data_IF_632920475583
#
_entry.id   IF_632920475583
#
_cell.length_a   1.000
_cell.length_b   1.000
_cell.length_c   1.000
_cell.angle_alpha   90.00
_cell.angle_beta   90.00
_cell.angle_gamma   90.00
#
_symmetry.space_group_name_H-M   'P 1'
#
loop_
_entity.id
_entity.type
_entity.pdbx_description
1 polymer ?
#
# COMPACT_ATOMS: atom_id res chain seq x y z
N UNK A 1 16.00 41.74 45.80
CA UNK A 1 16.63 41.60 44.42
C UNK A 1 17.89 40.46 43.74
N UNK A 2 17.68 39.82 42.83
CA UNK A 2 18.48 38.71 42.00
C UNK A 2 20.21 38.75 42.76
N UNK A 3 20.86 37.70 43.01
CA UNK A 3 21.16 36.28 42.22
C UNK A 3 21.69 35.40 42.84
N UNK A 4 21.76 33.74 43.14
CA UNK A 4 21.96 32.89 41.66
C UNK A 4 23.44 32.74 41.37
N UNK A 5 23.72 31.60 41.86
CA UNK A 5 24.96 30.53 41.20
C UNK A 5 25.34 29.85 41.63
N UNK A 6 24.56 28.59 41.45
CA UNK A 6 25.21 27.37 40.16
C UNK A 6 26.26 26.57 40.93
N UNK A 7 26.30 25.22 40.95
CA UNK A 7 27.15 24.72 40.70
C UNK A 7 26.63 23.61 39.81
N UNK A 8 26.98 23.55 38.40
CA UNK A 8 26.86 22.31 37.48
C UNK A 8 27.45 21.17 37.89
N UNK A 9 27.33 20.11 37.67
CA UNK A 9 28.18 19.09 36.67
C UNK A 9 27.32 17.50 36.97
N UNK A 10 26.95 16.88 35.79
CA UNK A 10 26.94 15.75 35.28
C UNK A 10 25.28 15.36 35.06
N UNK A 11 25.00 15.22 34.04
CA UNK A 11 24.55 13.71 33.08
C UNK A 11 24.59 14.69 31.34
N UNK A 12 25.75 14.38 30.28
CA UNK A 12 25.66 14.78 29.33
C UNK A 12 25.31 13.22 28.02
N UNK A 13 25.03 12.25 28.87
CA UNK A 13 24.90 10.99 28.42
C UNK A 13 23.11 10.50 27.65
N UNK A 14 22.18 11.78 28.29
CA UNK A 14 20.63 11.49 28.26
C UNK A 14 20.56 12.09 26.89
N UNK A 15 20.73 12.08 25.46
CA UNK A 15 20.21 12.71 24.56
C UNK A 15 20.06 12.38 23.07
N UNK A 16 20.07 10.71 23.45
CA UNK A 16 20.15 9.99 22.26
C UNK A 16 19.14 8.88 21.93
N UNK A 17 18.38 8.50 23.17
CA UNK A 17 17.31 7.70 23.34
C UNK A 17 16.10 8.24 23.43
N UNK A 18 14.76 7.79 22.78
CA UNK A 18 13.57 8.52 23.56
C UNK A 18 12.72 7.52 25.07
N UNK A 19 12.16 8.38 25.57
CA UNK A 19 11.34 7.91 26.66
C UNK A 19 10.94 6.05 26.76
N UNK A 20 11.11 5.56 25.58
CA UNK A 20 11.07 3.90 25.85
C UNK A 20 12.43 3.21 25.69
N UNK A 21 13.33 3.91 26.02
CA UNK A 21 14.66 3.32 25.75
C UNK A 21 15.05 3.17 24.51
N UNK A 22 14.68 2.96 23.57
CA UNK A 22 15.24 2.95 21.64
C UNK A 22 16.22 4.20 21.45
N UNK A 23 16.92 4.03 20.51
CA UNK A 23 17.75 5.31 19.90
C UNK A 23 16.65 6.24 18.95
N UNK A 24 16.62 7.45 19.80
CA UNK A 24 16.17 8.51 19.08
C UNK A 24 15.47 8.71 17.71
N UNK A 25 13.89 8.36 17.52
CA UNK A 25 13.26 8.69 16.58
C UNK A 25 13.47 9.79 15.69
N UNK A 26 14.30 10.30 14.38
CA UNK A 26 13.77 11.18 13.85
C UNK A 26 13.06 11.61 13.17
N UNK A 27 11.55 10.53 13.07
CA UNK A 27 10.96 10.37 12.36
C UNK A 27 9.79 11.57 12.27
N UNK A 28 8.93 12.16 11.53
CA UNK A 28 8.81 13.57 11.25
C UNK A 28 6.97 13.51 10.65
N UNK A 29 6.07 13.94 11.01
CA UNK A 29 4.54 13.94 10.04
C UNK A 29 5.11 13.90 8.59
N UNK A 30 6.12 14.59 8.42
CA UNK A 30 6.48 14.38 6.81
C UNK A 30 6.86 13.10 6.03
N UNK A 31 7.85 13.16 7.06
CA UNK A 31 8.04 11.10 6.83
C UNK A 31 6.70 10.15 6.69
N UNK A 32 5.90 10.21 7.67
CA UNK A 32 4.57 9.77 8.30
C UNK A 32 3.80 9.79 7.22
N UNK A 33 3.46 10.90 6.50
CA UNK A 33 2.50 11.74 5.54
C UNK A 33 2.85 10.93 4.18
N UNK A 34 4.01 11.16 3.67
CA UNK A 34 4.94 10.35 2.97
C UNK A 34 4.85 9.28 2.77
N UNK A 35 4.93 8.52 4.37
CA UNK A 35 4.67 6.88 3.92
C UNK A 35 3.14 6.53 4.01
N UNK A 36 2.48 7.21 4.07
CA UNK A 36 0.62 6.92 4.29
C UNK A 36 0.78 7.07 3.20
N UNK A 37 0.30 8.69 2.03
CA UNK A 37 0.50 8.71 1.09
C UNK A 37 1.19 7.67 0.18
N UNK A 38 2.30 6.70 -0.14
CA UNK A 38 2.66 6.33 -0.75
C UNK A 38 2.85 4.66 -0.79
N UNK A 39 2.46 4.64 0.58
CA UNK A 39 1.94 3.36 1.35
C UNK A 39 0.17 3.06 0.50
N UNK A 40 -0.31 4.16 0.39
CA UNK A 40 -1.92 4.03 -0.02
C UNK A 40 -1.99 4.32 -2.17
N UNK A 41 -1.49 5.05 -2.27
CA UNK A 41 -0.98 5.60 -3.79
C UNK A 41 -0.60 4.81 -4.55
N UNK A 42 -0.92 3.68 -4.47
CA UNK A 42 -0.38 2.45 -5.17
C UNK A 42 -0.50 2.25 -6.85
N UNK A 43 -0.35 1.41 -7.49
CA UNK A 43 -0.90 1.33 -9.32
C UNK A 43 -2.47 1.20 -8.74
N UNK A 44 -2.86 0.46 -7.85
CA UNK A 44 -4.83 -0.01 -7.56
C UNK A 44 -5.27 2.10 -8.17
N UNK A 45 -4.89 3.30 -7.87
CA UNK A 45 -5.00 4.32 -8.58
C UNK A 45 -5.83 4.35 -10.28
N UNK A 46 -5.07 3.33 -10.76
CA UNK A 46 -5.00 3.24 -12.09
C UNK A 46 -6.44 2.55 -12.58
N UNK A 47 -6.93 1.66 -11.51
CA UNK A 47 -8.10 1.02 -11.52
C UNK A 47 -9.37 1.66 -11.51
N UNK A 48 -9.28 2.96 -10.74
CA UNK A 48 -10.62 3.50 -10.14
C UNK A 48 -11.36 3.89 -11.31
N UNK A 49 -11.29 4.28 -12.17
CA UNK A 49 -12.33 4.64 -13.66
C UNK A 49 -12.55 3.28 -14.01
N UNK A 50 -11.83 2.16 -13.63
CA UNK A 50 -13.02 1.03 -14.15
C UNK A 50 -14.19 0.84 -12.79
N UNK A 51 -13.66 1.23 -11.80
CA UNK A 51 -14.22 0.90 -10.47
C UNK A 51 -15.43 1.65 -10.68
N UNK A 52 -14.92 2.88 -11.27
CA UNK A 52 -16.34 4.04 -11.02
C UNK A 52 -17.17 3.44 -12.26
N UNK A 53 -16.65 2.95 -13.15
CA UNK A 53 -17.64 2.06 -14.36
C UNK A 53 -18.44 1.16 -13.96
N UNK A 54 -18.09 0.01 -13.12
CA UNK A 54 -18.79 -0.79 -12.43
C UNK A 54 -19.89 -0.27 -11.86
N UNK A 55 -19.76 0.49 -11.03
CA UNK A 55 -20.74 1.13 -10.11
C UNK A 55 -21.60 2.07 -10.48
N UNK A 56 -21.31 2.67 -11.81
CA UNK A 56 -21.89 4.20 -11.73
C UNK A 56 -21.10 5.00 -11.50
N UNK A 57 -21.38 6.12 -11.96
CA UNK A 57 -20.71 7.51 -11.69
C UNK A 57 -20.70 8.05 -10.15
N UNK A 58 -22.08 8.38 -9.93
CA UNK A 58 -22.37 9.05 -8.45
C UNK A 58 -22.51 7.97 -7.65
N UNK A 59 -23.14 6.54 -7.54
CA UNK A 59 -22.94 5.34 -6.91
C UNK A 59 -20.98 5.57 -6.52
N UNK A 60 -20.39 5.34 -7.74
CA UNK A 60 -19.03 5.06 -7.19
C UNK A 60 -18.07 6.79 -6.43
N UNK A 61 -18.60 7.84 -6.70
CA UNK A 61 -18.24 8.94 -6.06
C UNK A 61 -18.54 9.25 -4.43
N UNK A 62 -19.49 8.84 -4.21
CA UNK A 62 -20.56 8.71 -3.00
C UNK A 62 -19.79 7.52 -2.24
N UNK A 63 -19.78 6.25 -3.05
CA UNK A 63 -18.70 5.34 -2.17
C UNK A 63 -17.71 5.38 -1.78
N UNK A 64 -16.55 5.86 -2.98
CA UNK A 64 -15.69 6.54 -2.75
C UNK A 64 -15.10 7.49 -1.66
N UNK A 65 -16.01 8.38 -1.72
CA UNK A 65 -15.84 9.23 -0.47
C UNK A 65 -16.37 9.05 1.50
N UNK A 66 -17.61 7.93 1.12
CA UNK A 66 -17.94 7.12 2.32
C UNK A 66 -16.49 6.11 3.24
N UNK A 67 -15.81 5.63 2.10
CA UNK A 67 -14.90 4.83 2.34
C UNK A 67 -13.57 5.61 3.24
N UNK A 68 -13.65 7.22 2.44
CA UNK A 68 -12.11 7.79 2.79
C UNK A 68 -12.74 7.98 4.23
N UNK A 69 -14.06 8.62 4.59
CA UNK A 69 -14.68 9.35 6.06
C UNK A 69 -14.46 8.23 7.08
N UNK A 70 -14.67 6.61 6.30
CA UNK A 70 -14.72 5.59 7.64
C UNK A 70 -13.04 5.47 8.00
N UNK A 71 -12.45 5.55 6.73
CA UNK A 71 -10.83 5.05 7.08
C UNK A 71 -10.45 6.07 7.88
N UNK A 72 -10.55 7.63 7.67
CA UNK A 72 -9.99 8.35 8.41
C UNK A 72 -10.21 8.34 9.68
N UNK A 73 -12.07 8.15 9.75
CA UNK A 73 -12.40 8.10 11.29
C UNK A 73 -11.98 7.16 12.08
N UNK A 74 -11.34 5.72 11.25
CA UNK A 74 -11.05 4.33 12.53
C UNK A 74 -9.25 5.10 12.08
N UNK A 75 -8.91 5.60 11.64
CA UNK A 75 -7.06 5.77 11.55
C UNK A 75 -7.00 6.80 12.77
N UNK A 76 -7.96 7.92 13.02
CA UNK A 76 -8.21 8.62 14.16
C UNK A 76 -8.30 7.61 15.30
N UNK A 77 -8.78 6.65 15.39
CA UNK A 77 -8.76 5.48 16.77
C UNK A 77 -7.66 5.21 17.12
N UNK A 78 -7.00 4.72 16.18
CA UNK A 78 -6.06 3.72 16.23
C UNK A 78 -4.79 4.66 16.33
N UNK A 79 -4.42 5.84 16.23
CA UNK A 79 -4.03 6.97 16.24
C UNK A 79 -3.68 7.12 18.04
N UNK A 80 -5.10 6.89 18.42
CA UNK A 80 -5.77 7.00 19.83
C UNK A 80 -4.83 6.31 20.87
N UNK A 81 -4.63 4.68 20.19
CA UNK A 81 -4.60 3.16 20.40
C UNK A 81 -2.45 3.18 20.65
N UNK A 82 -1.86 4.47 20.81
CA UNK A 82 -0.67 4.23 19.77
C UNK A 82 0.49 3.73 21.51
N UNK A 83 -0.16 4.98 22.34
CA UNK A 83 0.24 4.43 23.60
C UNK A 83 -0.79 3.86 24.37
N UNK A 84 -0.79 2.91 25.27
CA UNK A 84 -1.29 2.05 26.31
C UNK A 84 -1.39 2.83 27.87
N UNK A 85 -2.61 2.29 28.45
CA UNK A 85 -2.96 3.21 29.27
C UNK A 85 -1.97 3.33 30.74
N UNK A 86 -0.74 2.77 30.34
CA UNK A 86 0.27 2.68 31.12
C UNK A 86 1.65 3.54 30.34
N UNK A 87 1.20 4.47 29.54
CA UNK A 87 2.13 5.42 28.69
C UNK A 87 3.44 4.21 27.78
N UNK A 88 3.53 2.83 27.66
CA UNK A 88 3.96 2.48 27.03
C UNK A 88 3.89 2.56 25.83
N UNK A 89 4.66 2.67 24.33
CA UNK A 89 4.37 2.45 23.19
C UNK A 89 4.01 1.44 22.74
N UNK A 90 3.23 1.18 21.30
CA UNK A 90 2.60 -0.20 21.11
C UNK A 90 3.60 0.37 19.90
N UNK A 91 4.74 -0.67 19.82
CA UNK A 91 5.81 -0.55 18.16
C UNK A 91 4.64 -0.85 16.99
N UNK A 92 4.09 -2.35 17.11
CA UNK A 92 3.36 -2.87 15.92
C UNK A 92 1.90 -2.66 16.44
N UNK A 93 1.21 -2.71 14.96
CA UNK A 93 -0.35 -3.01 15.16
C UNK A 93 -0.99 -4.41 15.71
N UNK A 94 -0.14 -5.63 16.02
CA UNK A 94 -0.52 -6.31 16.65
C UNK A 94 -0.11 -6.38 17.61
N UNK A 95 0.76 -5.61 18.32
CA UNK A 95 1.09 -5.02 19.77
C UNK A 95 -0.06 -4.39 20.45
N UNK A 96 -0.80 -3.08 19.56
CA UNK A 96 -2.10 -2.74 20.25
C UNK A 96 -2.83 -3.13 20.20
N UNK A 97 -2.96 -4.74 19.23
CA UNK A 97 -4.18 -5.42 19.54
C UNK A 97 -3.87 -6.60 20.70
N UNK A 98 -2.52 -6.62 21.17
CA UNK A 98 -2.42 -7.49 22.24
C UNK A 98 -2.76 -6.79 23.68
N UNK A 99 -2.38 -5.36 23.47
CA UNK A 99 -2.37 -4.98 24.48
C UNK A 99 -4.46 -4.40 25.18
N UNK A 100 -4.36 -4.37 24.02
CA UNK A 100 -5.98 -3.57 24.60
C UNK A 100 -7.22 -5.22 24.33
N UNK A 101 -6.85 -5.59 23.26
CA UNK A 101 -7.89 -7.02 23.12
C UNK A 101 -7.66 -8.46 23.44
N UNK A 102 -6.07 -8.63 23.41
CA UNK A 102 -5.56 -9.78 24.06
C UNK A 102 -6.45 -11.36 22.95
N UNK A 103 -5.78 -12.63 23.77
CA UNK A 103 -6.33 -13.70 23.20
C UNK A 103 -6.35 -14.35 21.71
N UNK A 104 -7.27 -14.87 21.95
CA UNK A 104 -7.66 -15.50 19.97
C UNK A 104 -7.93 -14.18 18.90
N UNK A 105 -8.32 -12.87 19.59
CA UNK A 105 -8.19 -11.17 18.93
C UNK A 105 -7.07 -11.19 17.93
N UNK A 106 -6.06 -11.74 18.67
CA UNK A 106 -4.37 -11.13 18.17
C UNK A 106 -3.87 -12.14 17.05
N UNK A 107 -4.39 -13.50 17.48
CA UNK A 107 -4.02 -14.47 16.02
C UNK A 107 -5.04 -14.18 15.21
N UNK A 108 -5.87 -13.99 15.00
CA UNK A 108 -7.15 -13.25 13.78
C UNK A 108 -6.13 -11.86 13.54
N UNK A 109 -5.94 -11.09 14.13
CA UNK A 109 -5.36 -9.90 13.80
C UNK A 109 -4.04 -10.56 12.96
N UNK A 110 -3.27 -11.21 13.43
CA UNK A 110 -1.85 -12.04 12.65
C UNK A 110 -2.07 -12.46 11.02
N UNK A 111 -3.06 -13.12 11.24
CA UNK A 111 -3.89 -13.85 10.25
C UNK A 111 -4.20 -12.92 9.09
N UNK A 112 -4.97 -12.08 9.33
CA UNK A 112 -5.63 -10.87 8.58
C UNK A 112 -4.48 -9.85 8.00
N UNK A 113 -3.64 -9.45 8.93
CA UNK A 113 -2.26 -8.53 8.41
C UNK A 113 -1.09 -9.54 7.67
N UNK A 114 -0.87 -10.44 7.91
CA UNK A 114 0.27 -11.14 7.27
C UNK A 114 -0.52 -12.00 5.53
N UNK A 115 -1.76 -12.78 5.73
CA UNK A 115 -2.54 -12.82 4.46
C UNK A 115 -2.75 -11.47 3.49
N UNK A 116 -2.84 -10.38 4.01
CA UNK A 116 -2.84 -9.34 3.88
C UNK A 116 -1.76 -8.44 2.84
N UNK A 117 -0.31 -8.78 3.66
CA UNK A 117 1.05 -8.51 3.16
C UNK A 117 1.16 -9.47 1.85
N UNK A 118 0.94 -10.68 2.44
CA UNK A 118 1.09 -11.85 1.42
C UNK A 118 0.25 -11.21 -0.23
N UNK A 119 -0.75 -11.22 -0.10
CA UNK A 119 -1.56 -10.44 -1.18
C UNK A 119 -0.84 -9.37 -1.80
N UNK A 120 -0.89 -8.59 -1.08
CA UNK A 120 -0.38 -7.34 -1.50
C UNK A 120 1.33 -7.86 -2.23
N UNK A 121 1.91 -8.69 -2.13
CA UNK A 121 3.09 -8.98 -2.75
C UNK A 121 2.85 -9.76 -3.64
N UNK A 122 2.04 -10.16 -3.94
CA UNK A 122 1.68 -10.87 -5.19
C UNK A 122 1.46 -10.08 -6.20
N UNK A 123 -0.01 -8.98 -5.69
CA UNK A 123 -0.49 -8.38 -6.57
C UNK A 123 0.48 -7.47 -6.61
N UNK A 124 1.70 -6.93 -6.10
CA UNK A 124 2.59 -6.16 -6.98
C UNK A 124 3.67 -6.78 -7.96
N UNK A 125 3.90 -8.19 -8.16
CA UNK A 125 4.55 -9.09 -8.84
C UNK A 125 3.39 -8.98 -10.20
N UNK A 126 2.55 -9.31 -10.04
CA UNK A 126 1.20 -9.13 -11.09
C UNK A 126 1.45 -7.96 -11.75
N UNK A 127 1.15 -6.13 -10.96
CA UNK A 127 1.20 -4.97 -12.03
C UNK A 127 2.38 -4.75 -12.71
N UNK A 128 3.87 -5.00 -11.72
CA UNK A 128 4.73 -4.98 -12.25
C UNK A 128 5.46 -5.07 -13.73
N UNK A 129 4.78 -6.69 -14.05
CA UNK A 129 4.46 -7.60 -15.16
C UNK A 129 4.19 -6.25 -16.19
N UNK A 130 2.69 -6.49 -15.81
CA UNK A 130 1.93 -5.67 -16.52
C UNK A 130 2.54 -4.15 -17.28
N UNK A 131 2.78 -3.12 -16.22
CA UNK A 131 3.58 -2.20 -16.62
C UNK A 131 4.99 -2.65 -18.28
N UNK A 132 5.97 -3.82 -16.93
CA UNK A 132 6.96 -4.23 -18.16
C UNK A 132 6.46 -4.23 -19.18
N UNK A 133 5.68 -5.19 -19.88
CA UNK A 133 4.81 -5.94 -21.03
C UNK A 133 4.12 -4.80 -21.79
N UNK A 134 3.77 -3.35 -21.03
CA UNK A 134 3.37 -2.15 -21.69
C UNK A 134 4.50 -1.73 -22.48
N UNK A 135 5.54 -1.15 -21.73
CA UNK A 135 7.11 -0.64 -22.34
C UNK A 135 7.18 -1.62 -23.47
N UNK A 136 7.48 -2.84 -23.39
CA UNK A 136 7.61 -3.98 -24.39
C UNK A 136 6.47 -3.50 -25.51
N UNK A 137 5.39 -3.38 -25.54
CA UNK A 137 4.10 -3.39 -26.31
C UNK A 137 4.80 -1.96 -27.10
N UNK A 138 4.63 -0.92 -26.25
CA UNK A 138 4.98 0.38 -26.51
C UNK A 138 6.04 0.79 -27.68
N UNK A 139 7.17 0.31 -26.87
CA UNK A 139 8.15 0.17 -27.97
C UNK A 139 8.15 -0.81 -29.13
N UNK A 140 7.53 -1.72 -29.12
CA UNK A 140 7.24 -2.54 -30.09
C UNK A 140 6.34 -1.48 -31.31
N UNK A 141 5.35 -1.14 -30.78
CA UNK A 141 4.52 -0.19 -31.91
C UNK A 141 5.54 1.03 -32.36
N UNK A 142 6.32 1.68 -31.62
CA UNK A 142 7.07 2.63 -32.09
C UNK A 142 7.64 2.19 -33.05
N UNK A 143 8.90 0.95 -33.31
CA UNK A 143 9.20 0.34 -34.38
C UNK A 143 8.96 0.23 -35.37
N UNK A 144 7.65 -0.67 -34.87
CA UNK A 144 7.09 -1.56 -36.35
C UNK A 144 5.67 -0.69 -36.85
N UNK A 145 5.37 0.43 -36.16
CA UNK A 145 3.87 0.92 -36.40
C UNK A 145 2.83 0.60 -35.87
N UNK A 146 1.57 0.80 -35.45
CA UNK A 146 0.26 0.80 -35.07
C UNK A 146 -0.40 -0.99 -36.10
N UNK A 147 -0.57 -1.03 -37.41
CA UNK A 147 -0.91 -1.74 -38.01
C UNK A 147 -0.46 -3.56 -37.47
N UNK A 148 0.94 -3.48 -36.91
CA UNK A 148 1.51 -5.09 -36.26
C UNK A 148 1.10 -4.97 -35.05
N UNK A 149 1.06 -6.76 -34.98
CA UNK A 149 0.65 -7.15 -33.77
C UNK A 149 1.33 -7.89 -33.10
N UNK A 150 2.01 -6.53 -31.90
CA UNK A 150 2.48 -6.28 -30.89
C UNK A 150 2.29 -6.94 -29.53
N UNK A 151 2.90 -8.37 -29.17
CA UNK A 151 2.43 -9.31 -27.95
C UNK A 151 3.43 -9.17 -27.22
N UNK A 152 3.34 -9.40 -26.01
CA UNK A 152 4.72 -9.83 -25.45
C UNK A 152 4.06 -10.99 -24.17
N UNK A 153 4.40 -11.52 -23.65
CA UNK A 153 4.44 -12.83 -22.54
C UNK A 153 4.69 -12.04 -21.41
N UNK A 154 3.56 -12.84 -20.42
CA UNK A 154 3.49 -11.66 -18.96
C UNK A 154 4.67 -12.71 -18.25
N UNK A 155 4.76 -13.95 -18.42
CA UNK A 155 5.47 -14.90 -17.39
C UNK A 155 6.75 -14.39 -17.23
N UNK A 156 7.65 -14.22 -18.21
CA UNK A 156 8.99 -13.70 -18.03
C UNK A 156 9.33 -12.82 -17.33
N UNK A 157 8.27 -11.37 -17.81
CA UNK A 157 8.54 -10.22 -16.36
C UNK A 157 8.31 -10.87 -15.19
N UNK A 158 7.21 -11.23 -14.75
CA UNK A 158 7.05 -12.40 -13.67
C UNK A 158 7.85 -12.54 -12.90
N UNK A 159 8.70 -13.63 -13.47
CA UNK A 159 9.97 -14.22 -13.08
C UNK A 159 11.56 -13.33 -13.03
N UNK A 160 11.35 -12.36 -13.54
CA UNK A 160 12.79 -11.09 -13.68
C UNK A 160 12.22 -10.14 -12.35
N UNK A 161 10.70 -9.68 -12.46
CA UNK A 161 10.46 -9.00 -11.03
C UNK A 161 10.66 -10.00 -9.65
N UNK A 162 10.17 -11.15 -9.68
CA UNK A 162 10.67 -12.20 -8.56
C UNK A 162 12.42 -12.25 -8.23
N UNK A 163 13.24 -12.59 -9.10
CA UNK A 163 14.43 -12.51 -9.28
C UNK A 163 15.17 -11.19 -8.55
N UNK A 164 15.13 -9.80 -9.16
CA UNK A 164 14.35 -8.72 -8.40
C UNK A 164 14.80 -8.36 -6.84
N UNK A 165 13.39 -8.91 -6.75
CA UNK A 165 13.39 -8.91 -5.25
C UNK A 165 13.56 -10.51 -4.32
N UNK A 166 14.34 -11.68 -5.14
CA UNK A 166 15.18 -12.20 -4.42
C UNK A 166 15.99 -11.86 -3.84
N UNK A 167 17.33 -10.85 -4.93
CA UNK A 167 18.01 -10.47 -4.22
C UNK A 167 18.27 -9.24 -3.37
N UNK A 168 17.02 -8.67 -3.11
CA UNK A 168 16.60 -7.65 -2.58
C UNK A 168 15.97 -7.85 -0.88
N UNK A 169 15.26 -8.58 -1.04
CA UNK A 169 14.77 -9.18 -0.12
C UNK A 169 15.84 -9.82 1.26
N UNK A 170 17.71 -9.76 0.53
CA UNK A 170 18.53 -10.19 0.96
C UNK A 170 18.97 -8.98 1.90
N UNK A 171 18.53 -7.66 1.52
CA UNK A 171 18.84 -6.97 2.78
C UNK A 171 18.32 -7.18 4.20
N UNK A 172 18.79 -6.99 5.05
CA UNK A 172 18.47 -7.01 6.11
C UNK A 172 17.54 -5.44 6.99
N UNK A 173 17.77 -4.95 6.74
CA UNK A 173 17.67 -3.46 7.22
C UNK A 173 16.64 -2.50 6.43
N UNK A 174 15.50 -2.27 7.03
CA UNK A 174 14.83 -0.83 6.28
C UNK A 174 15.55 0.32 6.35
N UNK A 175 16.60 1.02 7.79
CA UNK A 175 17.13 2.08 7.50
C UNK A 175 18.03 1.90 6.16
N UNK A 176 18.53 0.72 5.87
CA UNK A 176 19.39 0.89 4.20
C UNK A 176 18.62 1.26 3.36
N UNK A 177 16.95 1.16 3.46
CA UNK A 177 15.60 0.87 2.14
C UNK A 177 15.32 2.74 2.28
N UNK A 178 15.83 3.01 3.39
CA UNK A 178 14.87 4.89 3.52
C UNK A 178 14.91 5.59 2.54
N UNK A 179 15.78 5.90 1.22
CA UNK A 179 15.86 6.39 0.22
C UNK A 179 14.90 5.70 -0.64
N UNK A 180 14.24 4.27 -0.60
CA UNK A 180 13.93 3.70 -1.56
C UNK A 180 12.01 4.51 -1.23
N UNK A 181 12.08 4.58 0.05
CA UNK A 181 10.37 4.86 0.23
C UNK A 181 10.63 6.28 -0.26
N UNK A 182 11.46 7.39 -0.50
CA UNK A 182 11.46 8.87 -1.66
C UNK A 182 11.06 8.97 -2.63
N UNK A 183 11.82 7.62 -3.42
CA UNK A 183 11.92 7.60 -4.60
C UNK A 183 10.49 6.89 -4.89
N UNK A 184 9.63 6.18 -4.24
CA UNK A 184 8.45 5.46 -3.97
C UNK A 184 7.76 6.59 -3.95
N UNK A 185 7.74 7.36 -3.32
CA UNK A 185 7.19 8.86 -3.05
C UNK A 185 6.73 9.90 -4.18
N UNK A 186 7.70 10.00 -4.87
CA UNK A 186 8.05 10.49 -5.99
C UNK A 186 7.43 9.90 -7.62
N UNK A 187 8.12 8.62 -7.38
CA UNK A 187 7.49 7.54 -8.73
C UNK A 187 5.56 7.75 -8.70
N UNK A 188 5.34 7.10 -7.56
CA UNK A 188 3.62 7.63 -7.34
C UNK A 188 3.08 8.55 -7.83
N UNK A 189 3.32 9.73 -7.14
CA UNK A 189 3.21 11.01 -7.56
C UNK A 189 3.01 11.32 -9.41
N UNK A 190 4.31 10.63 -9.54
CA UNK A 190 4.65 10.89 -11.28
C UNK A 190 3.59 10.18 -11.91
N UNK A 191 3.26 8.66 -11.88
CA UNK A 191 2.34 8.17 -12.92
C UNK A 191 1.29 8.59 -12.82
N UNK A 192 1.00 9.21 -11.78
CA UNK A 192 -0.50 9.61 -11.60
C UNK A 192 -0.89 10.73 -11.82
N UNK A 193 -0.06 11.58 -11.98
CA UNK A 193 0.28 12.91 -12.59
C UNK A 193 0.62 12.82 -14.21
N UNK A 194 0.63 12.01 -15.01
CA UNK A 194 0.69 11.28 -16.38
C UNK A 194 -0.49 10.77 -16.50
N UNK A 195 -0.80 9.76 -15.72
CA UNK A 195 -2.52 9.22 -16.07
C UNK A 195 -3.41 10.49 -16.06
N UNK A 196 -3.82 11.33 -14.92
CA UNK A 196 -4.34 12.43 -15.24
C UNK A 196 -4.67 12.83 -16.14
N UNK A 197 -3.44 13.60 -16.52
CA UNK A 197 -2.45 14.02 -17.71
C UNK A 197 -3.11 13.33 -19.48
N UNK A 198 -3.28 12.61 -19.44
CA UNK A 198 -3.17 11.38 -20.53
C UNK A 198 -5.29 11.78 -20.48
N UNK A 199 -5.33 11.28 -19.24
CA UNK A 199 -7.00 10.99 -19.63
C UNK A 199 -7.48 12.52 -19.62
N UNK A 200 -7.50 13.81 -19.20
CA UNK A 200 -7.44 15.23 -19.27
C UNK A 200 -7.27 15.85 -21.37
N UNK A 201 -6.01 15.05 -21.87
CA UNK A 201 -6.17 14.98 -23.18
C UNK A 201 -7.15 14.61 -23.84
N UNK A 202 -7.51 13.20 -23.58
CA UNK A 202 -8.45 12.20 -24.07
C UNK A 202 -10.12 13.20 -24.53
N UNK A 203 -10.31 13.74 -22.99
CA UNK A 203 -11.55 14.78 -22.58
C UNK A 203 -11.44 15.91 -23.63
N UNK A 204 -10.37 16.52 -23.75
CA UNK A 204 -10.28 17.60 -24.50
C UNK A 204 -10.08 17.32 -25.87
N UNK A 205 -9.95 16.36 -26.55
CA UNK A 205 -9.76 15.73 -27.97
C UNK A 205 -11.17 15.21 -28.13
N UNK A 206 -12.06 14.70 -27.63
CA UNK A 206 -13.34 14.14 -27.65
C UNK A 206 -13.97 15.60 -27.37
N UNK A 207 -14.23 16.91 -27.08
CA UNK A 207 -14.97 18.05 -27.16
C UNK A 207 -14.71 18.77 -28.56
N UNK A 208 -12.94 18.75 -28.57
CA UNK A 208 -12.80 19.23 -30.04
C UNK A 208 -13.13 18.87 -31.06
N UNK A 209 -13.48 17.24 -31.26
CA UNK A 209 -14.11 16.81 -32.24
C UNK A 209 -14.97 16.10 -32.77
N UNK A 210 -15.85 16.73 -31.47
CA UNK A 210 -17.30 16.54 -31.86
C UNK A 210 -17.75 15.32 -31.74
N UNK A 211 -16.64 14.58 -31.26
CA UNK A 211 -16.94 13.02 -30.43
C UNK A 211 -17.79 12.55 -29.34
N UNK A 212 -18.66 11.63 -29.60
CA UNK A 212 -19.60 11.26 -27.96
C UNK A 212 -19.02 11.45 -27.07
N UNK A 213 -18.82 12.50 -26.43
CA UNK A 213 -18.43 12.33 -24.88
C UNK A 213 -19.59 11.69 -23.94
N UNK A 214 -19.69 11.06 -23.12
CA UNK A 214 -20.18 10.17 -22.33
C UNK A 214 -20.71 11.48 -21.28
N UNK A 215 -21.93 11.66 -20.95
CA UNK A 215 -22.80 12.64 -20.10
C UNK A 215 -21.93 13.36 -18.70
N UNK A 216 -21.51 14.15 -18.85
CA UNK A 216 -20.70 14.76 -17.47
C UNK A 216 -20.93 16.05 -17.52
N UNK A 217 -20.60 16.39 -16.13
CA UNK A 217 -21.17 17.62 -15.32
C UNK A 217 -20.17 18.55 -14.25
N UNK A 218 -19.57 19.85 -14.46
CA UNK A 218 -18.66 20.38 -13.99
C UNK A 218 -18.99 20.84 -12.25
N UNK A 219 -18.36 20.88 -11.83
CA UNK A 219 -16.33 21.39 -11.06
C UNK A 219 -15.93 21.57 -10.35
N UNK A 220 -15.02 21.82 -9.96
CA UNK A 220 -14.14 22.05 -8.47
C UNK A 220 -12.21 22.28 -8.90
N UNK A 221 -11.59 22.63 -7.85
CA UNK A 221 -10.55 22.68 -8.45
C UNK A 221 -9.37 23.36 -7.04
N UNK A 222 -7.89 22.89 -7.93
CA UNK A 222 -6.57 23.20 -7.55
C UNK A 222 -5.93 23.12 -5.23
N UNK A 223 -4.95 22.94 -5.31
CA UNK A 223 -3.62 22.59 -4.43
C UNK A 223 -4.28 22.23 -3.33
N UNK A 224 -3.22 21.48 -2.07
CA UNK A 224 -1.54 21.24 -2.44
C UNK A 224 -0.82 20.98 -0.82
N UNK A 225 -0.17 20.00 -0.68
CA UNK A 225 0.24 20.11 0.43
C UNK A 225 1.63 19.57 0.93
N UNK A 226 2.62 20.28 2.16
CA UNK A 226 3.83 20.13 2.13
C UNK A 226 3.79 19.87 4.14
N UNK A 227 4.71 18.60 4.37
CA UNK A 227 5.81 18.86 5.33
C UNK A 227 5.54 19.45 7.05
N UNK A 228 6.12 18.30 8.18
CA UNK A 228 5.61 18.44 9.40
C UNK A 228 6.32 17.91 10.56
N UNK A 229 5.86 17.19 11.63
CA UNK A 229 6.40 16.74 12.90
C UNK A 229 7.01 15.70 13.62
N UNK A 230 8.37 16.29 14.57
CA UNK A 230 8.61 15.53 14.94
C UNK A 230 8.10 14.76 16.75
N UNK A 231 8.65 14.28 17.19
CA UNK A 231 8.78 13.38 18.75
C UNK A 231 7.86 14.38 19.69
N UNK A 232 7.82 15.74 19.49
CA UNK A 232 7.17 16.53 20.13
C UNK A 232 6.60 17.47 18.93
N UNK A 233 5.16 17.71 19.10
CA UNK A 233 3.95 17.07 19.94
C UNK A 233 3.63 16.13 20.53
N UNK A 234 2.58 15.51 20.60
CA UNK A 234 1.93 14.27 21.02
C UNK A 234 1.80 12.86 20.00
N UNK A 235 1.97 12.11 19.98
CA UNK A 235 2.23 11.11 18.52
C UNK A 235 0.90 11.22 18.21
N UNK A 236 -0.16 10.60 18.67
CA UNK A 236 -1.58 10.78 18.79
C UNK A 236 -1.73 12.36 17.98
N UNK A 237 -2.07 13.21 18.41
CA UNK A 237 -2.01 14.39 17.68
C UNK A 237 -0.97 14.67 16.10
N UNK A 238 -0.06 13.97 16.51
CA UNK A 238 1.07 14.04 14.78
C UNK A 238 0.42 13.08 13.95
N UNK A 239 0.33 11.81 14.71
CA UNK A 239 -0.75 10.86 13.75
C UNK A 239 -2.06 11.20 12.90
N UNK A 240 -3.34 11.59 13.68
CA UNK A 240 -4.19 12.23 13.27
C UNK A 240 -3.53 13.22 11.86
N UNK A 241 -3.33 14.24 11.92
CA UNK A 241 -3.01 15.25 11.30
C UNK A 241 -2.42 14.57 10.01
N UNK A 242 -1.64 13.36 10.56
CA UNK A 242 -0.74 12.87 8.96
C UNK A 242 -2.09 11.75 8.26
N UNK A 243 -2.42 11.38 9.33
CA UNK A 243 -4.04 10.58 8.35
C UNK A 243 -5.07 11.00 7.78
N UNK A 244 -5.46 12.29 8.15
CA UNK A 244 -5.37 13.26 7.55
C UNK A 244 -5.05 14.03 6.28
N UNK A 245 -4.22 14.54 6.12
CA UNK A 245 -3.12 14.64 5.28
C UNK A 245 -3.14 13.31 4.01
N UNK A 246 -2.68 12.13 4.49
CA UNK A 246 -2.83 11.32 3.78
C UNK A 246 -4.11 10.96 2.95
N UNK A 247 -5.16 10.78 3.84
CA UNK A 247 -6.39 10.08 3.27
C UNK A 247 -6.79 11.61 2.53
N UNK A 248 -7.16 12.57 2.59
CA UNK A 248 -7.18 13.64 1.99
C UNK A 248 -6.67 13.65 0.11
N UNK A 249 -5.20 13.85 0.44
CA UNK A 249 -4.33 13.52 -0.60
C UNK A 249 -4.71 12.19 -1.12
N UNK A 250 -4.62 11.34 -0.89
CA UNK A 250 -5.10 10.31 -1.48
C UNK A 250 -6.33 10.10 -2.46
N UNK A 251 -7.57 10.65 -1.29
CA UNK A 251 -9.28 10.70 -1.58
C UNK A 251 -8.86 11.59 -2.84
N UNK A 252 -7.98 13.10 -2.82
CA UNK A 252 -8.34 14.01 -4.07
C UNK A 252 -7.71 13.13 -5.19
N UNK A 253 -6.56 12.49 -5.31
CA UNK A 253 -5.82 11.98 -6.24
C UNK A 253 -6.92 11.04 -6.81
N UNK A 254 -7.68 9.60 -6.02
CA UNK A 254 -8.30 8.86 -6.40
C UNK A 254 -9.50 9.32 -7.14
N UNK A 255 -10.45 10.37 -6.78
CA UNK A 255 -11.62 11.21 -7.27
C UNK A 255 -10.82 11.73 -9.10
N UNK A 256 -9.76 12.36 -8.64
CA UNK A 256 -8.95 12.84 -9.87
C UNK A 256 -8.84 11.72 -11.26
N UNK A 257 -8.06 10.88 -10.71
CA UNK A 257 -8.51 9.79 -11.67
C UNK A 257 -9.15 8.64 -12.13
N UNK A 258 -9.93 8.46 -10.57
CA UNK A 258 -11.27 8.21 -11.03
C UNK A 258 -12.53 8.80 -12.10
N UNK A 259 -12.54 10.07 -11.74
CA UNK A 259 -13.11 10.90 -12.53
C UNK A 259 -13.28 11.28 -13.88
N UNK A 260 -11.72 11.82 -13.74
CA UNK A 260 -11.02 11.82 -15.26
C UNK A 260 -11.55 10.36 -15.95
N UNK A 261 -10.62 9.36 -15.40
CA UNK A 261 -10.66 8.06 -16.23
C UNK A 261 -11.96 7.54 -16.96
N UNK A 262 -13.34 7.81 -16.00
CA UNK A 262 -14.65 7.49 -16.16
C UNK A 262 -14.86 8.13 -17.55
N UNK A 263 -14.44 9.44 -17.23
CA UNK A 263 -15.46 10.72 -18.11
C UNK A 263 -14.49 10.39 -20.07
N UNK A 264 -13.08 10.29 -19.84
CA UNK A 264 -12.72 9.68 -20.67
C UNK A 264 -13.16 8.65 -21.77
N UNK A 265 -13.62 7.61 -20.95
CA UNK A 265 -13.36 6.31 -21.27
C UNK A 265 -14.80 5.73 -21.28
N UNK A 266 -15.43 6.03 -20.45
CA UNK A 266 -17.13 5.60 -19.95
C UNK A 266 -17.73 4.41 -19.21
N UNK A 267 -18.27 3.69 -19.60
CA UNK A 267 -18.51 2.29 -19.17
C UNK A 267 -17.48 1.22 -19.87
N UNK A 268 -16.69 2.17 -20.97
CA UNK A 268 -15.46 0.85 -21.13
C UNK A 268 -14.10 1.60 -20.43
N UNK A 269 -14.11 1.92 -19.35
CA UNK A 269 -13.31 2.52 -18.60
C UNK A 269 -12.20 0.68 -18.16
N UNK A 270 -11.02 1.04 -18.87
CA UNK A 270 -10.23 -0.35 -18.82
C UNK A 270 -9.56 -0.51 -17.17
N UNK A 271 -9.40 -1.88 -17.19
CA UNK A 271 -8.52 -1.67 -15.60
C UNK A 271 -7.61 -1.19 -15.17
N UNK A 272 -6.96 -1.05 -15.99
CA UNK A 272 -5.38 -0.07 -16.00
C UNK A 272 -5.49 0.89 -17.73
N UNK A 273 -5.62 2.10 -17.35
CA UNK A 273 -5.79 3.43 -18.18
C UNK A 273 -3.94 3.20 -18.97
N UNK A 274 -3.12 3.28 -18.23
CA UNK A 274 -2.01 3.17 -18.97
C UNK A 274 -1.76 1.99 -19.66
N UNK A 275 -1.88 1.27 -19.85
CA UNK A 275 -1.77 -0.50 -20.29
C UNK A 275 -2.64 -0.70 -21.61
N UNK A 276 -4.35 -0.34 -21.07
CA UNK A 276 -5.20 -0.96 -22.42
C UNK A 276 -5.56 0.53 -23.09
N UNK A 277 -4.53 1.53 -23.07
CA UNK A 277 -5.02 2.99 -24.22
C UNK A 277 -3.68 3.40 -24.38
N UNK A 278 -3.50 3.42 -25.93
CA UNK A 278 -2.13 3.58 -26.65
C UNK A 278 -2.46 5.19 -26.62
N UNK A 279 -1.74 6.12 -26.53
CA UNK A 279 -1.36 7.66 -26.92
C UNK A 279 -0.16 7.69 -27.28
N UNK A 280 0.22 8.56 -28.24
CA UNK A 280 1.47 9.18 -28.37
C UNK A 280 1.50 10.36 -27.34
N UNK A 281 3.00 10.78 -26.80
CA UNK A 281 3.92 10.23 -26.70
C UNK A 281 4.16 8.71 -26.22
N UNK A 282 5.19 7.66 -26.99
CA UNK A 282 5.47 6.60 -25.99
C UNK A 282 6.27 6.69 -25.42
N UNK A 283 7.47 7.55 -25.16
CA UNK A 283 7.90 7.88 -24.18
C UNK A 283 7.10 7.92 -22.64
N UNK A 284 6.73 8.70 -22.74
CA UNK A 284 5.75 9.09 -21.62
C UNK A 284 4.86 7.84 -21.05
N UNK A 285 3.72 6.79 -21.43
CA UNK A 285 3.85 5.99 -21.87
C UNK A 285 4.97 4.75 -20.89
N UNK A 286 6.13 4.86 -21.47
CA UNK A 286 7.34 4.32 -20.62
C UNK A 286 7.51 4.28 -19.76
N UNK A 287 8.02 5.91 -19.76
CA UNK A 287 8.21 6.54 -18.26
C UNK A 287 7.04 6.22 -17.12
N UNK A 288 6.09 6.37 -17.45
CA UNK A 288 4.83 6.22 -16.33
C UNK A 288 4.86 4.74 -15.76
N UNK A 289 4.94 3.39 -17.24
CA UNK A 289 4.47 2.53 -16.88
C UNK A 289 6.54 1.93 -15.61
N UNK A 290 7.83 2.54 -16.16
CA UNK A 290 9.00 2.31 -15.49
C UNK A 290 8.59 3.22 -13.96
N UNK A 291 8.32 4.63 -13.82
CA UNK A 291 7.48 4.63 -12.17
C UNK A 291 7.08 3.91 -11.54
N UNK A 292 6.07 3.26 -12.06
CA UNK A 292 5.14 2.45 -11.52
C UNK A 292 6.24 0.80 -11.04
N UNK A 293 7.19 0.34 -12.08
CA UNK A 293 7.77 -0.77 -11.71
C UNK A 293 9.00 -0.24 -10.46
N UNK A 294 9.39 0.76 -10.73
CA UNK A 294 10.09 1.30 -9.26
C UNK A 294 9.69 1.24 -8.33
N UNK A 295 8.31 2.01 -8.26
CA UNK A 295 7.52 2.07 -7.01
C UNK A 295 7.39 0.80 -6.22
N UNK A 296 6.44 -0.68 -6.96
CA UNK A 296 6.39 -1.53 -6.83
C UNK A 296 7.47 -2.44 -6.57
N UNK A 297 9.09 -2.50 -6.72
CA UNK A 297 10.04 -3.05 -6.54
C UNK A 297 10.32 -2.40 -4.85
N UNK A 298 10.25 -0.93 -4.53
CA UNK A 298 10.80 -0.41 -3.61
C UNK A 298 9.10 -1.13 -2.47
N UNK A 299 7.73 -1.26 -2.65
CA UNK A 299 6.95 -1.06 -1.89
C UNK A 299 7.04 -2.54 -1.67
N UNK A 300 7.11 -3.43 -2.71
CA UNK A 300 7.07 -4.88 -2.29
C UNK A 300 8.15 -5.36 -0.48
N UNK A 301 9.20 -4.56 -0.98
CA UNK A 301 10.07 -4.66 0.77
C UNK A 301 9.54 -3.97 1.59
N UNK A 302 9.04 -3.14 1.10
CA UNK A 302 7.89 -2.43 3.01
C UNK A 302 6.91 -3.63 3.35
N UNK A 303 6.06 -4.23 2.58
CA UNK A 303 5.29 -5.45 2.85
C UNK A 303 5.61 -6.46 3.35
N UNK A 304 7.11 -7.05 2.21
CA UNK A 304 7.97 -8.22 2.55
C UNK A 304 8.70 -8.71 4.19
N UNK A 305 9.11 -7.44 4.38
CA UNK A 305 10.01 -7.36 5.31
C UNK A 305 9.27 -7.68 6.99
N UNK A 306 7.95 -7.06 7.41
CA UNK A 306 7.18 -7.73 8.37
C UNK A 306 7.55 -9.03 8.36
N UNK A 307 6.78 -9.92 7.28
CA UNK A 307 6.67 -10.78 7.46
C UNK A 307 7.94 -11.63 7.88
N UNK A 308 9.15 -11.66 6.78
CA UNK A 308 10.40 -11.76 6.74
C UNK A 308 11.04 -11.54 8.95
N UNK A 309 10.63 -10.92 9.55
CA UNK A 309 11.50 -10.48 11.13
C UNK A 309 10.65 -10.87 11.79
N UNK A 310 8.55 -11.39 11.56
CA UNK A 310 7.94 -12.40 12.44
C UNK A 310 8.71 -13.58 11.78
N UNK A 311 8.43 -14.16 11.08
CA UNK A 311 9.07 -15.61 10.83
C UNK A 311 10.64 -15.81 11.56
N UNK A 312 11.60 -14.80 11.26
CA UNK A 312 12.51 -15.04 11.48
C UNK A 312 12.92 -15.02 13.01
N UNK A 313 12.02 -14.11 13.59
CA UNK A 313 12.39 -13.75 15.14
C UNK A 313 11.69 -15.12 16.27
N UNK A 314 10.36 -15.64 15.02
CA UNK A 314 9.99 -16.89 15.81
C UNK A 314 10.80 -18.01 15.79
N UNK A 315 11.73 -18.15 14.87
CA UNK A 315 12.29 -19.15 14.45
C UNK A 315 13.87 -19.04 15.56
N UNK A 316 14.36 -18.32 16.03
CA UNK A 316 15.32 -17.84 16.66
C UNK A 316 14.90 -17.91 18.21
N UNK A 317 13.71 -17.50 18.07
CA UNK A 317 13.31 -17.69 19.50
C UNK A 317 12.81 -19.29 19.81
N UNK A 318 12.60 -20.18 19.23
CA UNK A 318 12.41 -21.87 19.11
C UNK A 318 13.39 -22.51 19.10
N UNK A 319 14.26 -22.22 18.22
CA UNK A 319 15.17 -22.71 17.98
C UNK A 319 16.98 -22.23 17.71
N UNK A 320 17.44 -21.80 19.27
CA UNK A 320 18.40 -21.05 19.58
C UNK A 320 19.38 -22.07 18.94
N UNK A 321 19.69 -23.27 19.51
CA UNK A 321 21.08 -23.78 19.63
C UNK A 321 21.09 -24.13 17.80
N UNK A 322 20.08 -23.92 16.97
CA UNK A 322 20.44 -24.30 15.42
C UNK A 322 21.17 -23.52 14.66
N UNK A 323 22.19 -23.96 14.42
CA UNK A 323 23.69 -22.93 13.75
C UNK A 323 23.24 -22.54 12.53
N UNK A 324 22.04 -23.68 11.76
CA UNK A 324 21.00 -23.06 10.63
C UNK A 324 20.45 -21.65 10.73
N UNK A 325 19.98 -21.54 11.75
CA UNK A 325 19.12 -20.64 11.94
C UNK A 325 19.93 -18.76 12.92
N UNK A 326 20.98 -19.54 13.71
CA UNK A 326 21.00 -18.62 14.00
C UNK A 326 22.53 -17.61 13.85
N UNK A 327 23.61 -18.62 13.43
CA UNK A 327 24.81 -18.51 13.08
C UNK A 327 25.03 -17.18 11.54
N UNK A 328 25.20 -16.25 12.10
CA UNK A 328 25.71 -15.12 11.04
C UNK A 328 26.60 -15.32 10.53
N UNK A 329 26.44 -14.91 9.17
CA UNK A 329 28.14 -14.93 7.95
C UNK A 329 27.75 -13.14 7.74
N UNK A 330 29.09 -12.41 8.06
CA UNK A 330 29.53 -11.42 7.70
C UNK A 330 29.84 -11.24 6.04
N UNK A 331 29.16 -10.98 4.64
CA UNK A 331 29.17 -10.80 4.09
C UNK A 331 29.50 -9.12 3.29
N UNK A 332 30.14 -8.83 3.23
CA UNK A 332 30.73 -7.33 2.09
C UNK A 332 29.99 -7.53 0.70
N UNK A 333 28.98 -6.58 0.58
CA UNK A 333 28.18 -7.15 -0.79
C UNK A 333 28.32 -5.43 -1.70
N UNK A 334 29.04 -5.56 -2.47
CA UNK A 334 29.31 -4.46 -3.55
C UNK A 334 28.27 -2.90 -3.00
N UNK A 335 28.23 -1.91 -3.33
CA UNK A 335 27.55 -1.31 -3.30
C UNK A 335 26.77 -0.88 -1.76
N UNK A 336 26.48 -2.10 -1.03
CA UNK A 336 25.77 -2.08 -0.02
C UNK A 336 26.26 -2.41 1.77
N UNK A 337 27.47 -2.65 1.58
CA UNK A 337 28.70 -2.51 2.44
C UNK A 337 28.82 -4.05 3.31
N UNK A 338 28.84 -4.33 4.65
CA UNK A 338 28.81 -5.52 5.63
C UNK A 338 27.51 -5.46 5.32
N UNK A 339 26.74 -6.79 5.26
CA UNK A 339 25.96 -7.19 5.33
C UNK A 339 25.93 -8.66 6.54
N UNK A 340 24.87 -8.98 7.65
CA UNK A 340 24.66 -10.11 7.96
C UNK A 340 23.91 -11.37 7.98
N UNK A 341 24.14 -12.00 7.38
CA UNK A 341 23.00 -13.12 6.63
C UNK A 341 23.51 -14.10 7.42
N UNK A 342 22.28 -15.22 7.81
CA UNK A 342 22.28 -16.78 7.86
C UNK A 342 21.21 -17.16 6.88
N UNK A 343 21.93 -19.01 6.96
CA UNK A 343 21.54 -19.65 5.90
C UNK A 343 19.88 -19.44 6.05
N UNK A 344 19.00 -19.91 7.47
CA UNK A 344 17.53 -19.65 7.50
C UNK A 344 17.74 -18.28 6.79
N UNK A 345 17.78 -17.20 6.42
CA UNK A 345 17.34 -15.98 6.45
C UNK A 345 17.32 -16.35 4.54
N UNK A 346 18.68 -16.78 3.94
CA UNK A 346 18.75 -16.50 2.65
C UNK A 346 18.10 -17.45 1.91
N UNK A 347 17.74 -19.21 2.50
CA UNK A 347 16.74 -20.00 1.92
C UNK A 347 14.95 -19.68 2.54
N UNK A 348 14.62 -19.10 3.30
CA UNK A 348 13.49 -18.74 3.95
C UNK A 348 12.75 -17.18 2.64
N UNK A 349 13.66 -16.39 2.74
CA UNK A 349 13.24 -15.05 1.98
C UNK A 349 13.35 -15.66 0.42
N UNK A 350 14.00 -16.26 0.29
CA UNK A 350 13.97 -16.50 -1.16
C UNK A 350 12.42 -17.71 -1.54
N UNK A 351 12.14 -18.58 -1.07
CA UNK A 351 11.11 -19.66 -1.16
C UNK A 351 10.09 -18.77 -0.73
N UNK A 352 10.15 -17.49 0.51
CA UNK A 352 9.05 -16.66 0.13
C UNK A 352 8.43 -16.18 -1.00
N UNK A 353 9.34 -15.40 -1.70
CA UNK A 353 9.17 -14.80 -3.05
C UNK A 353 9.33 -15.75 -4.21
N UNK A 354 9.78 -16.57 -4.23
CA UNK A 354 9.32 -18.25 -5.44
C UNK A 354 8.17 -18.20 -4.96
N UNK A 355 7.43 -18.45 -3.83
CA UNK A 355 6.02 -18.66 -3.78
C UNK A 355 5.07 -17.52 -4.55
N UNK A 356 5.48 -16.15 -4.05
CA UNK A 356 4.95 -15.37 -4.27
C UNK A 356 4.47 -15.05 -5.57
N UNK A 357 5.66 -15.47 -6.33
CA UNK A 357 6.00 -15.28 -7.75
C UNK A 357 5.03 -16.02 -8.59
N UNK A 358 5.13 -17.27 -7.77
CA UNK A 358 4.50 -18.96 -8.80
C UNK A 358 2.85 -18.29 -8.59
N UNK A 359 2.73 -18.48 -7.31
CA UNK A 359 0.88 -17.51 -7.09
C UNK A 359 0.83 -16.83 -7.94
N UNK A 360 1.19 -15.66 -8.36
CA UNK A 360 1.36 -14.82 -8.95
C UNK A 360 1.40 -15.05 -11.36
N UNK A 361 1.78 -15.99 -10.90
CA UNK A 361 1.72 -16.70 -12.43
C UNK A 361 0.43 -17.44 -12.52
N UNK A 362 0.27 -18.10 -11.61
CA UNK A 362 -1.01 -19.34 -11.73
C UNK A 362 -2.05 -18.45 -11.95
N UNK A 363 -1.91 -17.12 -10.93
CA UNK A 363 -3.23 -15.85 -11.15
C UNK A 363 -3.11 -14.64 -11.85
N UNK A 364 -2.94 -14.68 -13.04
CA UNK A 364 -2.36 -13.48 -13.38
C UNK A 364 -3.45 -12.57 -13.57
N UNK A 365 -4.50 -12.23 -12.41
CA UNK A 365 -5.61 -11.75 -12.32
C UNK A 365 -5.78 -10.41 -11.55
N UNK A 366 -4.73 -9.46 -11.75
CA UNK A 366 -4.77 -8.04 -11.50
C UNK A 366 -5.98 -7.21 -10.54
N UNK A 367 -7.36 -7.06 -11.20
CA UNK A 367 -8.60 -6.47 -10.64
C UNK A 367 -8.96 -7.50 -9.79
N UNK A 368 -9.42 -9.04 -9.99
CA UNK A 368 -9.97 -9.61 -9.28
C UNK A 368 -8.89 -9.75 -7.71
N UNK A 369 -7.60 -9.52 -7.55
CA UNK A 369 -6.92 -10.07 -6.66
C UNK A 369 -6.87 -9.09 -5.88
N UNK A 370 -6.69 -7.66 -6.56
CA UNK A 370 -6.82 -6.25 -5.84
C UNK A 370 -8.11 -6.00 -5.18
N UNK A 371 -9.43 -6.62 -5.55
CA UNK A 371 -10.57 -6.82 -4.90
C UNK A 371 -10.60 -7.35 -3.72
N UNK A 372 -10.17 -8.83 -4.05
CA UNK A 372 -9.77 -9.73 -2.84
C UNK A 372 -8.73 -9.19 -1.53
N UNK A 373 -7.76 -8.40 -1.74
CA UNK A 373 -6.94 -7.82 -0.99
C UNK A 373 -7.88 -7.06 -0.39
N UNK A 374 -8.47 -5.80 -0.91
CA UNK A 374 -9.28 -5.21 -0.38
C UNK A 374 -10.28 -5.68 0.49
N UNK A 375 -10.84 -6.20 0.62
CA UNK A 375 -12.38 -7.04 1.36
C UNK A 375 -11.71 -7.45 2.14
N UNK A 376 -10.39 -8.24 2.12
CA UNK A 376 -9.84 -8.77 3.17
C UNK A 376 -9.22 -8.16 4.56
N UNK A 377 -8.91 -7.59 3.60
CA UNK A 377 -7.67 -6.39 4.68
C UNK A 377 -8.80 -5.17 5.17
N UNK A 378 -9.68 -4.24 4.57
CA UNK A 378 -10.91 -3.43 5.17
C UNK A 378 -11.80 -3.95 6.33
N UNK A 379 -12.17 -4.68 6.54
CA UNK A 379 -13.11 -5.30 7.46
C UNK A 379 -12.38 -5.59 8.90
N UNK A 380 -11.38 -6.49 8.64
CA UNK A 380 -10.79 -6.84 9.68
C UNK A 380 -9.62 -5.39 10.23
N UNK A 381 -8.94 -5.06 9.46
CA UNK A 381 -7.65 -4.11 10.21
C UNK A 381 -8.11 -2.73 10.15
N UNK A 382 -9.01 -2.14 8.69
CA UNK A 382 -9.50 -0.88 8.57
C UNK A 382 -10.57 -0.33 9.64
N UNK A 383 -11.57 -1.45 9.49
CA UNK A 383 -12.71 -0.98 10.99
C UNK A 383 -12.53 -1.63 12.37
N UNK A 384 -12.71 -3.26 11.88
CA UNK A 384 -13.01 -4.02 13.14
C UNK A 384 -11.82 -4.05 14.36
N UNK A 385 -11.10 -4.10 14.23
CA UNK A 385 -9.69 -3.71 15.02
C UNK A 385 -9.55 -2.34 15.77
N UNK A 386 -9.47 -1.37 14.95
CA UNK A 386 -9.38 0.01 15.42
C UNK A 386 -10.56 0.42 16.64
N UNK A 387 -12.02 0.01 15.84
CA UNK A 387 -12.78 -0.28 16.97
C UNK A 387 -12.95 -0.70 18.21
N UNK A 388 -12.80 -2.12 17.59
CA UNK A 388 -12.92 -2.37 18.87
C UNK A 388 -11.55 -2.31 20.32
N UNK A 389 -10.36 -1.52 19.80
CA UNK A 389 -9.30 -1.21 20.59
C UNK A 389 -9.99 0.21 21.04
N UNK A 390 -10.22 1.10 20.53
CA UNK A 390 -10.86 2.34 21.06
C UNK A 390 -11.99 2.20 21.83
N UNK A 391 -13.05 0.87 21.43
CA UNK A 391 -13.95 0.99 22.54
C UNK A 391 -13.58 0.14 24.16
N UNK A 392 -12.06 -0.68 24.02
CA UNK A 392 -11.54 -1.12 25.14
C UNK A 392 -11.00 -0.31 26.30
N UNK A 393 -10.03 0.65 24.94
CA UNK A 393 -9.43 1.85 25.86
C UNK A 393 -10.12 2.88 26.52
N UNK A 394 -11.32 3.30 25.84
CA UNK A 394 -12.19 4.45 26.03
C UNK A 394 -13.35 4.20 26.97
N UNK A 395 -13.00 2.77 27.73
CA UNK A 395 -14.09 1.37 28.38
C UNK A 395 -15.36 2.56 28.24
N UNK A 396 -15.73 2.26 26.72
CA UNK A 396 -17.15 2.33 26.40
C UNK A 396 -18.04 2.00 26.69
N UNK A 397 -18.71 2.51 27.65
CA UNK A 397 -20.50 1.58 28.27
C UNK A 397 -20.77 0.69 27.09
N UNK A 398 -21.41 -0.63 27.07
CA UNK A 398 -21.56 -1.69 26.57
C UNK A 398 -23.39 -1.32 26.30
N UNK A 399 -23.99 -0.97 25.28
CA UNK A 399 -25.48 -1.27 24.58
C UNK A 399 -25.45 0.86 24.83
N UNK A 400 -24.61 1.73 25.39
CA UNK A 400 -24.53 3.01 25.05
C UNK A 400 -25.02 3.42 23.53
N UNK A 401 -25.63 4.90 23.24
CA UNK A 401 -25.66 5.18 21.99
C UNK A 401 -24.34 4.80 20.84
N UNK A 402 -23.21 5.21 21.56
CA UNK A 402 -22.04 5.49 20.94
C UNK A 402 -21.62 3.54 20.97
N UNK A 403 -21.88 2.73 21.39
CA UNK A 403 -21.23 1.65 21.50
C UNK A 403 -22.03 1.38 20.43
N UNK A 404 -23.54 1.41 20.37
CA UNK A 404 -24.46 0.52 19.42
C UNK A 404 -23.89 1.27 18.22
N UNK A 405 -23.40 3.22 17.91
CA UNK A 405 -22.80 2.79 16.16
C UNK A 405 -21.84 2.90 15.83
N UNK A 406 -20.91 2.69 16.63
CA UNK A 406 -19.72 1.84 16.51
C UNK A 406 -19.76 0.42 16.33
N UNK A 407 -20.74 -0.23 16.79
CA UNK A 407 -21.40 -1.66 16.45
C UNK A 407 -21.96 -1.89 15.28
N UNK A 408 -22.93 -0.93 14.47
CA UNK A 408 -23.56 -0.54 13.78
C UNK A 408 -22.51 -0.39 12.49
N UNK A 409 -21.63 0.58 12.49
CA UNK A 409 -20.41 0.73 11.73
C UNK A 409 -19.37 -0.56 11.08
N UNK A 410 -18.94 -1.01 12.38
CA UNK A 410 -18.39 -2.56 11.96
C UNK A 410 -19.28 -3.48 11.21
N UNK A 411 -20.44 -3.55 11.67
CA UNK A 411 -21.70 -4.45 10.64
C UNK A 411 -21.94 -4.08 9.49
N UNK A 412 -22.13 -2.69 9.23
CA UNK A 412 -22.51 -2.11 7.99
C UNK A 412 -21.08 -2.82 6.94
N UNK A 413 -19.85 -2.25 7.20
CA UNK A 413 -18.96 -2.46 6.56
C UNK A 413 -18.16 -4.01 6.67
N UNK A 414 -18.76 -5.04 7.11
CA UNK A 414 -18.62 -6.28 6.80
C UNK A 414 -19.79 -7.11 5.95
N UNK A 415 -20.57 -6.23 5.83
CA UNK A 415 -21.83 -6.59 5.01
C UNK A 415 -21.15 -6.22 3.24
N UNK A 416 -20.92 -5.16 3.27
CA UNK A 416 -20.28 -4.43 2.04
C UNK A 416 -18.87 -4.95 1.64
N UNK A 417 -17.97 -5.60 2.35
CA UNK A 417 -16.66 -6.25 2.21
C UNK A 417 -17.06 -7.48 1.85
N UNK A 418 -18.15 -8.38 2.40
CA UNK A 418 -18.19 -9.66 2.24
C UNK A 418 -19.27 -9.72 0.77
N UNK A 419 -19.68 -8.73 0.63
CA UNK A 419 -20.53 -9.00 -1.06
C UNK A 419 -19.32 -8.58 -2.19
N UNK A 420 -18.17 -7.30 -1.97
CA UNK A 420 -16.77 -7.49 -2.50
C UNK A 420 -15.81 -8.23 -2.73
N UNK A 421 -15.72 -9.14 -1.43
CA UNK A 421 -14.65 -10.51 -1.58
C UNK A 421 -16.31 -11.66 -2.98
N UNK A 422 -17.29 -11.60 -2.31
CA UNK A 422 -18.05 -12.51 -3.23
C UNK A 422 -18.07 -11.86 -5.04
N UNK A 423 -18.29 -10.63 -5.22
CA UNK A 423 -18.09 -9.75 -6.67
C UNK A 423 -16.38 -10.48 -7.31
N UNK A 424 -15.61 -10.45 -6.63
CA UNK A 424 -14.33 -10.46 -6.45
C UNK A 424 -14.15 -11.83 -6.85
N UNK A 425 -14.43 -13.01 -5.97
CA UNK A 425 -14.14 -14.03 -5.94
C UNK A 425 -14.90 -14.62 -7.26
N UNK A 426 -16.04 -14.30 -7.87
CA UNK A 426 -17.18 -14.38 -8.94
C UNK A 426 -16.17 -14.06 -10.36
N UNK A 427 -15.64 -12.42 -10.33
CA UNK A 427 -15.16 -12.18 -11.27
C UNK A 427 -13.56 -13.21 -11.77
N UNK A 428 -12.89 -14.01 -10.31
CA UNK A 428 -11.74 -14.54 -10.71
C UNK A 428 -12.17 -16.14 -11.51
N UNK A 429 -13.46 -16.15 -11.20
CA UNK A 429 -13.76 -17.54 -11.41
C UNK A 429 -13.70 -17.47 -13.10
N UNK A 430 -15.12 -16.25 -13.28
CA UNK A 430 -15.06 -16.06 -14.94
C UNK A 430 -13.78 -15.56 -15.36
N UNK A 431 -12.80 -15.21 -14.95
CA UNK A 431 -11.30 -15.27 -15.60
C UNK A 431 -10.44 -16.35 -15.80
N UNK A 432 -10.76 -16.91 -14.79
CA UNK A 432 -10.24 -18.85 -14.57
C UNK A 432 -10.96 -19.24 -16.00
N UNK A 433 -12.01 -19.31 -16.08
CA UNK A 433 -12.81 -20.23 -17.46
C UNK A 433 -12.64 -19.25 -18.50
N UNK A 434 -12.38 -18.26 -18.99
CA UNK A 434 -11.97 -18.00 -19.86
C UNK A 434 -10.11 -18.03 -20.04
N UNK A 435 -9.39 -18.53 -19.42
CA UNK A 435 -8.29 -18.57 -19.57
C UNK A 435 -7.76 -19.73 -19.65
N UNK A 436 -7.19 -19.94 -21.30
CA UNK A 436 -6.18 -20.54 -21.40
C UNK A 436 -4.75 -20.57 -20.91
N UNK A 437 -4.39 -21.43 -20.16
CA UNK A 437 -3.24 -21.71 -19.43
C UNK A 437 -1.78 -21.39 -20.04
N UNK A 438 -1.82 -22.09 -21.38
CA UNK A 438 -0.80 -22.12 -22.45
C UNK A 438 -1.66 -22.21 -24.10
N UNK A 439 -0.99 -21.45 -24.64
CA UNK A 439 -0.76 -20.95 -25.96
C UNK A 439 -0.09 -21.79 -26.07
N UNK A 440 0.40 -22.86 -26.74
CA UNK A 440 1.24 -23.89 -27.70
C UNK A 440 0.80 -23.52 -28.90
#
# INVERSE_FOLDING_TARGET
>A
MKSFDTVESGDATGNNFDDDGREKRTGTLMTASAHIITAVVGSGVLSLAWAIAQLGWVAGIVILVTFAVINYYTSTMLADCYRSDTGTRNCTYMDVVRAYLGGRKVQLCGLAQYGCFIGVTIGYTITASISLVAIGKANCFHDKGHGEKCSMPNYPFMAVFGIVEIILSQIPSFHKLSFLSIIATVMSFSYASIGIGLAMAVVARCDMKGGKVGKTGATGTVVGVEDTLRSSPPENKVMKKASLAGVSTTTFFYMLCGCIGYAAFGNKAPGDFLTDFFYEPYWLIDFANACIVLHLIAAYQVFAQPIFQFVENKCNKAWPESNFITKEHSMNILFLGKCRISFFRLVWRTAYVIFTTVVAMIFPFFNAILGLIGAAAFWPLTVYFPVEMHISQRKIKKHSMRWIGLKLLVLVCMIVTLLAAIGSIVGLIKSVKAYKHFHS
#
